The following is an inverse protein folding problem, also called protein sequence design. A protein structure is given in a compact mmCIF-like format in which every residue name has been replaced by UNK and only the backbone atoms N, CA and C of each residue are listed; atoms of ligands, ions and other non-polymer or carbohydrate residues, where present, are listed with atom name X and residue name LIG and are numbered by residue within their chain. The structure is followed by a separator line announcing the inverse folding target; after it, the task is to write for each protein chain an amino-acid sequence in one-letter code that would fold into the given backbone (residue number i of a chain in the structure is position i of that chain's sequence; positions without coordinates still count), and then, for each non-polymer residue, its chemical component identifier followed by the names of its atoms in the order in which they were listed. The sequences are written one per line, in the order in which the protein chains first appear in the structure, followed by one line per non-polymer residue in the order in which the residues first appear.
data_IF_385325414142
#
_entry.id   IF_385325414142
#
_cell.length_a   1.000
_cell.length_b   1.000
_cell.length_c   1.000
_cell.angle_alpha   90.00
_cell.angle_beta   90.00
_cell.angle_gamma   90.00
#
_symmetry.space_group_name_H-M   'P 1'
#
loop_
_entity.id
_entity.type
_entity.pdbx_description
1 polymer ?
#
# COMPACT_ATOMS: atom_id res chain seq x y z
N UNK A 1 13.48 7.40 -5.83
CA UNK A 1 13.42 7.08 -4.44
C UNK A 1 13.62 5.72 -3.71
N UNK A 2 12.10 5.29 -5.01
CA UNK A 2 12.69 3.59 -4.75
C UNK A 2 13.57 2.85 -5.48
N UNK A 3 14.04 3.21 -6.91
CA UNK A 3 15.05 2.41 -6.68
C UNK A 3 16.50 2.79 -6.49
N UNK A 4 16.71 3.49 -5.72
CA UNK A 4 17.85 4.43 -5.15
C UNK A 4 17.71 3.68 -3.47
N UNK A 5 16.84 3.11 -3.14
CA UNK A 5 16.56 2.32 -1.84
C UNK A 5 16.63 1.06 -2.23
N UNK A 6 16.33 0.32 -3.28
CA UNK A 6 16.72 -0.66 -3.78
C UNK A 6 18.16 -1.11 -3.89
N UNK A 7 18.62 -0.06 -4.36
CA UNK A 7 20.22 -0.15 -5.06
C UNK A 7 21.11 -0.12 -3.48
N UNK A 8 20.60 0.64 -2.55
CA UNK A 8 20.94 1.03 -0.79
C UNK A 8 20.49 -0.60 -0.23
N UNK A 9 19.67 -0.68 0.17
CA UNK A 9 19.43 -2.06 0.30
C UNK A 9 20.07 -3.55 0.17
N UNK A 10 20.42 -3.21 -1.22
CA UNK A 10 21.32 -4.25 -1.87
C UNK A 10 22.88 -4.40 -1.94
N UNK A 11 23.54 -3.25 -2.16
CA UNK A 11 24.99 -2.85 -1.76
C UNK A 11 25.22 -2.67 -0.30
N UNK A 12 24.51 -2.51 0.56
CA UNK A 12 24.68 -1.72 1.84
C UNK A 12 25.09 -3.78 3.12
N UNK A 13 26.33 -4.23 3.47
CA UNK A 13 25.96 -5.11 4.21
C UNK A 13 25.15 -4.75 5.30
N UNK A 14 24.72 -6.28 5.63
CA UNK A 14 23.58 -6.34 7.00
C UNK A 14 24.05 -7.55 7.48
N UNK A 15 24.36 -7.54 8.87
CA UNK A 15 24.69 -8.67 9.65
C UNK A 15 23.76 -9.15 9.86
N UNK A 16 23.77 -10.65 9.96
CA UNK A 16 23.12 -12.03 10.08
C UNK A 16 22.04 -11.90 11.43
N UNK A 17 22.62 -10.73 12.30
CA UNK A 17 21.79 -10.80 13.74
C UNK A 17 21.19 -9.53 13.20
N UNK A 18 21.28 -8.79 12.54
CA UNK A 18 19.71 -7.41 11.87
C UNK A 18 18.88 -8.30 11.49
N UNK A 19 19.67 -9.17 10.38
CA UNK A 19 17.81 -9.80 9.68
C UNK A 19 17.40 -11.03 10.44
N UNK A 20 17.97 -11.59 11.68
CA UNK A 20 16.99 -12.70 12.28
C UNK A 20 16.03 -11.77 13.47
N UNK A 21 16.46 -10.80 13.83
CA UNK A 21 16.22 -10.10 15.40
C UNK A 21 15.42 -8.69 14.75
N UNK A 22 16.34 -7.90 14.25
CA UNK A 22 16.40 -6.55 13.93
C UNK A 22 15.70 -5.88 12.77
N UNK A 23 15.35 -4.65 12.47
CA UNK A 23 14.54 -4.13 11.25
C UNK A 23 15.69 -4.12 10.23
N UNK A 24 15.94 -4.52 9.20
CA UNK A 24 17.31 -4.01 7.97
C UNK A 24 16.97 -3.10 7.40
N UNK A 25 15.91 -2.54 7.12
CA UNK A 25 15.38 -1.04 6.36
C UNK A 25 16.13 -0.08 7.75
N UNK A 26 15.56 -0.14 8.91
CA UNK A 26 15.97 1.07 9.92
C UNK A 26 17.74 1.03 9.84
N UNK A 27 18.32 -0.31 9.56
CA UNK A 27 19.65 -0.53 9.59
C UNK A 27 20.11 0.32 8.86
N UNK A 28 20.30 0.10 7.42
CA UNK A 28 20.30 0.02 6.53
C UNK A 28 20.50 1.70 6.41
N UNK A 29 19.15 2.37 6.46
CA UNK A 29 18.73 3.97 6.82
C UNK A 29 19.90 4.41 7.57
N UNK A 30 20.09 4.15 8.84
CA UNK A 30 20.74 4.57 10.23
C UNK A 30 22.40 4.47 9.68
N UNK A 31 22.75 3.31 9.18
CA UNK A 31 24.45 3.41 8.59
C UNK A 31 24.08 3.71 7.51
N UNK A 32 23.69 3.96 6.74
CA UNK A 32 24.05 4.81 5.02
C UNK A 32 23.82 6.32 5.72
N UNK A 33 23.25 6.63 6.97
CA UNK A 33 23.50 7.71 7.21
C UNK A 33 24.52 8.52 7.88
N UNK A 34 25.19 7.59 8.68
CA UNK A 34 26.26 7.67 9.31
C UNK A 34 27.42 7.68 8.26
N UNK A 35 27.38 6.84 7.37
CA UNK A 35 28.07 6.81 6.51
C UNK A 35 28.77 8.39 5.67
N UNK A 36 27.56 8.62 5.62
CA UNK A 36 27.30 10.31 5.03
C UNK A 36 27.86 11.79 5.75
N UNK A 37 26.86 11.56 7.26
CA UNK A 37 26.95 12.34 8.22
C UNK A 37 27.75 12.47 9.07
N UNK A 38 28.81 11.40 9.32
CA UNK A 38 29.67 10.65 10.24
C UNK A 38 29.31 10.87 11.94
N UNK A 39 29.60 11.10 13.11
CA UNK A 39 29.33 11.35 14.55
C UNK A 39 28.09 12.15 14.50
N UNK A 40 27.35 13.22 13.59
CA UNK A 40 26.40 13.99 13.75
C UNK A 40 25.02 13.39 13.26
N UNK A 41 25.50 12.07 12.44
CA UNK A 41 24.39 11.68 11.56
C UNK A 41 22.85 11.44 12.32
N UNK A 42 23.12 10.23 13.72
CA UNK A 42 21.66 10.63 14.01
C UNK A 42 20.93 11.79 14.78
N UNK A 43 21.65 12.68 14.73
CA UNK A 43 20.56 13.95 15.54
C UNK A 43 20.07 14.43 14.44
N UNK A 44 20.66 14.42 13.02
CA UNK A 44 20.11 14.58 11.46
C UNK A 44 18.86 13.99 10.82
N UNK A 45 19.02 12.80 11.19
CA UNK A 45 18.44 11.39 11.08
C UNK A 45 17.08 11.86 11.65
N UNK A 46 17.27 12.10 13.21
CA UNK A 46 15.99 12.21 13.83
C UNK A 46 14.94 13.41 13.82
N UNK A 47 15.71 14.49 13.53
CA UNK A 47 15.08 15.75 12.71
C UNK A 47 14.88 14.98 11.85
N UNK A 48 15.15 15.00 10.55
CA UNK A 48 14.94 14.62 9.37
C UNK A 48 13.23 13.93 9.39
N UNK A 49 13.50 12.43 10.16
CA UNK A 49 12.79 11.18 9.84
C UNK A 49 10.90 12.41 10.88
N UNK A 50 11.48 12.64 11.51
CA UNK A 50 10.31 13.41 12.78
C UNK A 50 9.58 14.91 11.81
N UNK A 51 10.29 15.13 10.69
CA UNK A 51 9.81 16.55 10.16
C UNK A 51 9.18 15.16 8.67
N UNK A 52 9.30 14.81 8.37
CA UNK A 52 8.39 14.03 7.35
C UNK A 52 7.26 12.98 7.29
N UNK A 53 7.78 12.34 8.78
CA UNK A 53 6.54 11.59 9.86
C UNK A 53 5.52 12.56 10.40
N UNK A 54 5.79 13.36 10.52
CA UNK A 54 4.64 14.95 11.27
C UNK A 54 4.23 14.97 10.08
N UNK A 55 4.32 15.65 9.34
CA UNK A 55 3.96 16.23 7.55
C UNK A 55 2.84 15.22 7.20
N UNK A 56 3.44 14.00 6.90
CA UNK A 56 2.58 12.58 6.21
C UNK A 56 1.57 12.22 7.55
N UNK A 57 1.66 12.02 8.58
CA UNK A 57 0.30 11.90 9.66
C UNK A 57 -0.39 13.05 9.75
N UNK A 58 0.25 14.39 9.67
CA UNK A 58 -1.09 15.64 9.68
C UNK A 58 -1.59 15.49 8.18
N UNK A 59 -1.46 14.74 7.07
CA UNK A 59 -1.85 14.80 5.78
C UNK A 59 -3.20 13.97 5.65
N UNK A 60 -2.35 12.61 6.74
CA UNK A 60 -3.59 11.69 6.25
C UNK A 60 -4.88 12.13 7.31
N UNK A 61 -4.76 12.35 8.53
CA UNK A 61 -5.76 12.96 9.88
C UNK A 61 -6.49 13.84 9.01
N UNK A 62 -5.97 14.39 8.62
CA UNK A 62 -7.30 15.63 7.90
C UNK A 62 -7.65 14.91 6.81
N UNK A 63 -7.02 14.57 5.74
CA UNK A 63 -7.84 13.67 4.63
C UNK A 63 -8.80 12.59 5.30
N UNK A 64 -8.60 11.50 5.69
CA UNK A 64 -9.56 10.64 6.67
C UNK A 64 -11.02 11.60 7.81
N UNK A 65 -9.97 12.57 8.48
CA UNK A 65 -11.26 13.52 9.40
C UNK A 65 -12.44 14.27 8.25
N UNK A 66 -11.76 14.39 7.10
CA UNK A 66 -13.06 14.87 5.88
C UNK A 66 -13.75 14.02 5.56
N UNK A 67 -13.05 12.96 4.86
CA UNK A 67 -14.07 12.29 4.40
C UNK A 67 -15.08 11.16 5.69
N UNK A 68 -14.06 10.92 7.04
CA UNK A 68 -15.26 11.12 7.63
C UNK A 68 -16.30 11.97 8.06
N UNK A 69 -15.96 13.30 7.94
CA UNK A 69 -17.27 14.18 8.41
C UNK A 69 -18.23 14.24 7.29
N UNK A 70 -17.63 14.61 5.95
CA UNK A 70 -18.52 14.42 4.67
C UNK A 70 -19.57 13.04 4.50
N UNK A 71 -19.07 11.88 5.02
CA UNK A 71 -19.80 10.89 4.81
C UNK A 71 -20.72 10.80 6.12
N UNK A 72 -20.30 10.75 7.72
CA UNK A 72 -21.22 11.40 8.82
C UNK A 72 -21.05 12.14 9.46
N UNK A 73 -22.00 13.51 9.12
CA UNK A 73 -22.00 14.61 9.36
C UNK A 73 -22.58 14.85 10.85
N UNK A 74 -22.84 14.19 11.33
CA UNK A 74 -23.23 14.08 12.69
C UNK A 74 -22.42 13.91 14.05
N UNK A 75 -21.31 13.84 13.14
CA UNK A 75 -20.15 14.10 14.21
C UNK A 75 -19.04 15.17 13.18
N UNK A 76 -18.19 15.90 14.82
CA UNK A 76 -17.53 16.93 13.91
C UNK A 76 -16.44 16.66 13.44
N UNK A 77 -15.84 17.07 12.90
CA UNK A 77 -14.07 17.08 12.60
C UNK A 77 -13.29 16.78 13.52
N UNK A 78 -13.24 17.93 14.35
CA UNK A 78 -12.20 17.92 15.94
C UNK A 78 -12.37 16.52 16.26
N UNK A 79 -13.70 16.31 16.35
CA UNK A 79 -13.46 14.60 17.00
C UNK A 79 -13.33 13.26 16.76
N UNK A 80 -13.41 13.53 14.53
CA UNK A 80 -12.44 12.35 14.31
C UNK A 80 -11.22 12.74 14.27
N UNK A 81 -10.88 13.73 13.90
CA UNK A 81 -9.20 14.38 14.12
C UNK A 81 -8.55 13.41 15.26
N UNK A 82 -8.89 14.32 16.27
CA UNK A 82 -8.82 13.55 17.62
C UNK A 82 -8.85 11.94 18.27
N UNK A 83 -9.40 11.67 17.62
CA UNK A 83 -10.31 9.87 17.34
C UNK A 83 -8.79 9.26 17.07
N UNK A 84 -8.66 9.89 15.37
CA UNK A 84 -7.46 9.03 15.01
C UNK A 84 -5.96 9.18 15.38
N UNK A 85 -6.08 10.23 15.80
CA UNK A 85 -4.69 10.31 16.66
C UNK A 85 -4.31 9.72 17.89
N UNK A 86 -5.24 9.84 18.34
CA UNK A 86 -5.47 9.13 19.58
C UNK A 86 -5.08 7.61 19.33
N UNK A 87 -5.71 6.89 18.35
CA UNK A 87 -5.74 5.32 18.44
C UNK A 87 -4.00 5.94 17.11
N UNK A 88 -3.73 6.54 16.61
CA UNK A 88 -2.25 6.60 16.34
C UNK A 88 -1.09 6.34 17.31
N UNK A 89 -1.31 7.17 17.92
CA UNK A 89 -0.51 7.49 19.38
C UNK A 89 -0.56 5.89 20.28
N UNK A 90 -1.82 5.26 20.23
CA UNK A 90 -1.85 4.09 21.09
C UNK A 90 -0.87 3.19 20.24
N UNK A 91 -1.03 2.73 18.86
CA UNK A 91 -0.50 2.34 17.77
C UNK A 91 1.09 1.76 17.68
N UNK A 92 1.58 3.46 18.00
CA UNK A 92 2.83 3.88 18.01
C UNK A 92 3.75 3.42 19.04
N UNK A 93 2.64 3.12 19.72
CA UNK A 93 4.02 2.09 21.36
C UNK A 93 3.79 0.77 20.80
N UNK A 94 3.07 -0.04 20.14
CA UNK A 94 3.54 -1.12 20.12
C UNK A 94 4.77 -1.94 19.64
N UNK A 95 5.49 -0.63 18.83
CA UNK A 95 6.86 -1.05 18.49
C UNK A 95 6.57 -1.48 17.21
N UNK A 96 7.60 -1.02 16.02
CA UNK A 96 7.85 -1.25 14.78
C UNK A 96 7.44 -2.52 14.05
N UNK A 97 8.16 -3.62 14.56
CA UNK A 97 7.80 -5.07 14.28
C UNK A 97 6.24 -5.42 13.92
N UNK A 98 6.01 -4.92 15.25
CA UNK A 98 4.29 -5.51 15.47
C UNK A 98 3.46 -4.71 14.52
N UNK A 99 4.12 -3.49 13.94
CA UNK A 99 3.30 -2.40 13.33
C UNK A 99 3.30 -2.71 11.65
N UNK A 100 4.40 -3.46 11.44
CA UNK A 100 5.03 -3.98 10.33
C UNK A 100 3.90 -5.09 9.58
N UNK A 101 4.40 -6.39 10.74
CA UNK A 101 3.63 -7.69 10.87
C UNK A 101 1.85 -7.61 10.54
N UNK A 102 1.12 -6.11 10.97
CA UNK A 102 -0.31 -6.13 10.91
C UNK A 102 -0.58 -5.33 9.49
N UNK A 103 0.46 -4.25 9.31
CA UNK A 103 0.14 -3.55 8.40
C UNK A 103 0.11 -4.04 6.75
N UNK A 104 1.31 -4.99 6.70
CA UNK A 104 1.80 -5.46 5.50
C UNK A 104 0.92 -6.15 5.03
N UNK A 105 -0.25 -7.77 5.71
CA UNK A 105 -1.12 -8.18 5.08
C UNK A 105 -1.90 -7.35 4.13
N UNK A 106 -2.99 -6.43 5.22
CA UNK A 106 -3.46 -5.00 5.15
C UNK A 106 -3.28 -3.91 3.93
N UNK A 107 -1.67 -4.09 3.83
CA UNK A 107 -1.70 -3.42 2.32
C UNK A 107 -1.26 -3.96 1.09
N UNK A 108 -0.89 -5.38 1.53
CA UNK A 108 -1.13 -6.61 0.80
C UNK A 108 -2.68 -6.98 -0.06
N UNK A 109 -3.91 -6.61 0.46
CA UNK A 109 -4.79 -6.42 -0.17
C UNK A 109 -5.08 -5.13 -0.53
N UNK A 110 -4.77 -3.62 0.13
CA UNK A 110 -5.26 -2.29 -0.51
C UNK A 110 -4.45 -2.33 -1.70
N UNK A 111 -3.08 -2.55 -2.01
CA UNK A 111 -2.42 -2.29 -2.57
C UNK A 111 -3.28 -2.48 -4.85
N UNK A 112 -3.20 -3.75 -4.87
CA UNK A 112 -3.87 -4.24 -6.01
C UNK A 112 -5.05 -3.38 -6.73
N UNK A 113 -5.97 -3.43 -5.34
CA UNK A 113 -7.14 -3.12 -5.57
C UNK A 113 -7.40 -1.35 -5.59
N UNK A 114 -6.19 -0.97 -5.03
CA UNK A 114 -6.15 0.88 -5.40
C UNK A 114 -5.90 1.13 -6.70
N UNK A 115 -4.30 0.11 -7.38
CA UNK A 115 -3.93 0.25 -8.26
C UNK A 115 -4.18 -0.43 -9.24
N UNK A 116 -5.41 -1.00 -9.21
CA UNK A 116 -5.82 -1.35 -10.47
C UNK A 116 -7.01 -0.63 -10.55
N UNK A 117 -7.87 0.36 -9.43
CA UNK A 117 -9.01 0.75 -9.72
C UNK A 117 -8.15 2.37 -10.62
N UNK A 118 -7.09 3.00 -10.15
CA UNK A 118 -6.09 4.30 -10.27
C UNK A 118 -5.96 3.37 -12.52
N UNK A 119 -5.32 2.19 -12.64
CA UNK A 119 -5.30 1.93 -13.73
C UNK A 119 -6.60 1.98 -14.66
N UNK A 120 -7.86 1.40 -14.15
CA UNK A 120 -9.11 1.20 -15.15
C UNK A 120 -9.53 2.76 -15.06
N UNK A 121 -9.16 3.40 -14.20
CA UNK A 121 -9.24 5.52 -13.93
C UNK A 121 -8.67 6.04 -15.44
N UNK A 122 -7.15 5.72 -15.03
CA UNK A 122 -6.64 6.60 -16.43
C UNK A 122 -6.79 5.37 -18.12
N UNK A 123 -7.03 3.85 -18.10
CA UNK A 123 -7.43 3.70 -19.09
C UNK A 123 -8.69 4.16 -19.88
N UNK A 124 -9.88 4.47 -19.17
CA UNK A 124 -11.00 4.50 -18.77
C UNK A 124 -10.64 6.74 -19.49
N UNK A 125 -10.16 7.07 -19.27
CA UNK A 125 -10.11 8.36 -19.75
C UNK A 125 -9.90 8.43 -21.26
N UNK A 126 -9.19 7.61 -21.76
CA UNK A 126 -8.10 7.54 -23.14
C UNK A 126 -9.41 6.22 -24.26
N UNK A 127 -9.75 5.24 -23.53
CA UNK A 127 -10.52 4.48 -23.98
C UNK A 127 -12.00 4.13 -23.09
N UNK A 128 -12.79 3.95 -23.68
CA UNK A 128 -14.56 3.75 -23.11
C UNK A 128 -14.26 2.00 -23.18
N UNK A 129 -14.77 1.74 -21.67
CA UNK A 129 -14.69 0.71 -20.75
C UNK A 129 -15.92 0.10 -20.42
N UNK A 130 -16.16 -0.64 -20.54
CA UNK A 130 -17.58 -1.48 -20.14
C UNK A 130 -17.67 -1.47 -18.59
N UNK A 131 -18.86 -1.14 -18.15
CA UNK A 131 -19.01 -1.02 -16.09
C UNK A 131 -18.75 -2.12 -15.71
N UNK A 132 -19.20 -3.10 -16.65
CA UNK A 132 -19.50 -4.48 -15.94
C UNK A 132 -17.84 -5.15 -16.15
N UNK A 133 -17.37 -5.31 -17.01
CA UNK A 133 -15.87 -5.13 -17.19
C UNK A 133 -14.85 -4.54 -15.80
N UNK A 134 -15.28 -3.44 -15.69
CA UNK A 134 -14.72 -2.33 -14.96
C UNK A 134 -15.37 -3.71 -13.61
N UNK A 135 -16.35 -3.84 -13.22
CA UNK A 135 -16.45 -3.73 -11.68
C UNK A 135 -15.75 -5.49 -11.70
N UNK A 136 -16.20 -6.40 -12.63
CA UNK A 136 -15.42 -7.68 -12.56
C UNK A 136 -13.80 -7.76 -12.39
N UNK A 137 -12.87 -6.65 -13.35
CA UNK A 137 -11.52 -6.50 -13.07
C UNK A 137 -11.64 -6.28 -11.60
N UNK A 138 -11.82 -5.21 -10.78
CA UNK A 138 -12.20 -5.14 -9.33
C UNK A 138 -11.61 -5.87 -8.80
N UNK A 139 -13.52 -6.81 -8.78
CA UNK A 139 -13.64 -7.95 -7.96
C UNK A 139 -12.88 -9.07 -8.23
N UNK A 140 -12.57 -9.81 -9.36
CA UNK A 140 -11.40 -10.42 -9.48
C UNK A 140 -10.05 -10.43 -8.78
N UNK A 141 -9.30 -9.21 -9.24
CA UNK A 141 -8.20 -8.61 -8.48
C UNK A 141 -8.94 -8.82 -6.77
N UNK A 142 -9.65 -8.12 -6.34
CA UNK A 142 -9.86 -8.26 -4.74
C UNK A 142 -9.77 -9.71 -4.21
N UNK A 143 -10.41 -10.24 -4.87
CA UNK A 143 -10.19 -11.79 -4.70
C UNK A 143 -9.10 -12.86 -4.81
N UNK A 144 -8.43 -12.08 -5.59
CA UNK A 144 -6.96 -12.80 -5.83
C UNK A 144 -5.81 -12.49 -4.63
N UNK A 145 -6.16 -10.68 -4.23
CA UNK A 145 -5.39 -10.30 -3.15
C UNK A 145 -5.74 -10.77 -1.57
N UNK A 146 -7.21 -11.35 -1.52
CA UNK A 146 -7.58 -11.82 -0.78
C UNK A 146 -7.26 -13.11 -0.06
N UNK A 147 -7.20 -14.00 -1.51
CA UNK A 147 -6.55 -15.21 -1.47
C UNK A 147 -5.22 -15.84 -1.20
N UNK A 148 -4.43 -14.58 -1.95
CA UNK A 148 -2.66 -14.69 -1.50
C UNK A 148 -2.90 -14.57 0.40
N UNK A 149 -3.72 -13.56 0.47
CA UNK A 149 -3.11 -13.81 2.64
C UNK A 149 -3.89 -14.82 2.72
N UNK A 150 -4.94 -14.73 2.85
CA UNK A 150 -5.98 -16.16 3.29
C UNK A 150 -5.09 -17.96 3.21
N UNK A 151 -4.85 -17.92 1.76
CA UNK A 151 -3.64 -18.90 1.59
C UNK A 151 -2.93 -19.55 2.78
N UNK A 152 -2.13 -18.62 2.77
CA UNK A 152 -1.13 -18.94 3.98
C UNK A 152 -1.07 -19.10 5.87
N UNK A 153 -2.12 -17.61 5.79
CA UNK A 153 -3.55 -17.74 6.94
C UNK A 153 -3.76 -19.14 7.48
N UNK A 154 -4.61 -19.84 6.90
CA UNK A 154 -5.49 -20.92 6.98
C UNK A 154 -5.03 -22.05 6.81
N UNK A 155 -3.34 -21.88 6.01
CA UNK A 155 -2.73 -22.85 5.61
C UNK A 155 -3.20 -23.98 4.72
N UNK A 156 -4.32 -23.30 3.75
CA UNK A 156 -4.98 -24.25 2.79
C UNK A 156 -4.34 -24.82 1.64
N UNK A 157 -3.68 -25.74 1.67
CA UNK A 157 -2.61 -26.14 0.09
C UNK A 157 -3.48 -25.76 -0.97
N UNK A 158 -4.49 -26.17 -1.10
CA UNK A 158 -5.61 -25.54 -2.88
C UNK A 158 -5.69 -24.42 -2.87
N UNK A 159 -5.72 -23.48 -1.94
CA UNK A 159 -5.54 -21.60 -2.58
C UNK A 159 -3.98 -21.17 -2.62
N UNK A 160 -3.28 -21.87 -2.01
CA UNK A 160 -1.80 -21.60 -1.78
C UNK A 160 -1.23 -22.08 -3.21
N UNK A 161 -1.91 -23.19 -3.51
CA UNK A 161 -1.34 -23.92 -4.96
C UNK A 161 -1.94 -23.22 -5.98
N UNK A 162 -3.13 -22.39 -5.80
CA UNK A 162 -4.07 -22.02 -7.12
C UNK A 162 -3.76 -20.71 -7.19
N UNK A 163 -2.68 -19.68 -6.13
CA UNK A 163 -1.79 -18.50 -5.88
C UNK A 163 -0.53 -18.83 -6.46
N UNK A 164 0.10 -19.32 -6.43
CA UNK A 164 1.36 -19.94 -7.22
C UNK A 164 1.53 -20.11 -8.22
N UNK A 165 0.54 -20.86 -8.76
CA UNK A 165 0.18 -21.39 -10.11
C UNK A 165 -0.21 -19.65 -11.04
N UNK A 166 -0.09 -18.44 -10.32
CA UNK A 166 -0.47 -17.74 -11.46
C UNK A 166 0.80 -17.08 -11.54
N UNK A 167 1.05 -16.61 -12.87
CA UNK A 167 2.54 -16.09 -13.57
C UNK A 167 2.68 -14.93 -12.06
N UNK A 168 3.86 -14.51 -11.77
CA UNK A 168 4.77 -13.68 -11.16
C UNK A 168 3.85 -13.63 -9.72
N UNK A 169 3.72 -14.27 -9.12
CA UNK A 169 3.56 -15.42 -7.63
C UNK A 169 4.55 -14.76 -6.91
N UNK A 170 5.80 -15.35 -7.54
CA UNK A 170 7.05 -15.54 -7.13
C UNK A 170 7.57 -13.90 -6.79
N UNK A 171 6.88 -13.23 -7.74
CA UNK A 171 7.40 -11.68 -7.53
C UNK A 171 6.48 -10.54 -6.59
N UNK A 172 5.46 -11.40 -5.96
CA UNK A 172 4.93 -10.93 -4.63
C UNK A 172 3.07 -10.15 -5.96
N UNK A 173 3.20 -10.40 -6.72
CA UNK A 173 2.33 -9.83 -7.80
C UNK A 173 1.39 -10.82 -8.51
N UNK A 174 0.89 -12.02 -8.29
CA UNK A 174 -0.53 -12.96 -8.82
C UNK A 174 -1.82 -11.92 -9.09
N UNK A 175 -1.99 -10.89 -8.75
CA UNK A 175 -3.39 -9.92 -8.90
C UNK A 175 -3.24 -9.42 -10.77
N UNK A 176 -1.51 -9.34 -10.83
CA UNK A 176 -1.32 -8.62 -11.83
C UNK A 176 -2.17 -9.01 -13.27
N UNK A 177 -1.94 -10.38 -13.51
CA UNK A 177 -2.47 -11.21 -14.38
C UNK A 177 -3.89 -10.61 -14.77
N UNK A 178 -4.32 -11.42 -13.56
CA UNK A 178 -6.17 -11.07 -13.38
C UNK A 178 -6.20 -9.83 -14.13
N UNK A 179 -5.82 -8.62 -13.49
CA UNK A 179 -6.02 -7.17 -13.51
C UNK A 179 -5.54 -6.65 -15.38
N UNK A 180 -4.77 -7.35 -15.64
CA UNK A 180 -4.44 -7.08 -17.02
C UNK A 180 -5.61 -7.68 -17.82
N UNK A 181 -5.77 -9.12 -17.80
CA UNK A 181 -6.82 -9.96 -18.48
C UNK A 181 -8.38 -8.89 -17.88
N UNK A 182 -8.86 -8.81 -17.11
CA UNK A 182 -9.81 -8.07 -16.84
C UNK A 182 -9.86 -6.72 -17.40
N UNK A 183 -9.12 -5.88 -17.88
CA UNK A 183 -9.35 -4.52 -17.90
C UNK A 183 -8.94 -5.09 -19.77
N UNK A 184 -8.15 -5.78 -20.32
CA UNK A 184 -8.66 -6.40 -22.03
C UNK A 184 -10.35 -6.69 -22.06
N UNK A 185 -10.76 -7.85 -21.23
CA UNK A 185 -12.14 -8.22 -21.35
C UNK A 185 -13.07 -6.85 -21.22
N UNK A 186 -12.97 -5.80 -20.42
CA UNK A 186 -13.78 -4.75 -20.43
C UNK A 186 -13.54 -3.77 -22.15
N UNK A 187 -12.71 -3.92 -23.22
CA UNK A 187 -12.32 -3.34 -23.76
C UNK A 187 -13.62 -3.91 -24.85
N UNK A 188 -13.57 -5.23 -24.60
CA UNK A 188 -14.27 -5.97 -25.71
C UNK A 188 -15.88 -6.10 -25.15
N UNK A 189 -15.96 -6.09 -23.82
CA UNK A 189 -17.60 -6.21 -23.89
C UNK A 189 -18.74 -4.86 -23.98
N UNK A 190 -19.58 -4.90 -24.56
CA UNK A 190 -20.61 -4.05 -24.38
C UNK A 190 -21.29 -2.91 -23.49
N UNK A 191 -21.76 -2.19 -24.08
CA UNK A 191 -21.52 -0.78 -22.61
C UNK A 191 -20.90 -0.33 -22.26
N UNK A 192 -20.37 0.21 -22.83
CA UNK A 192 -19.12 1.29 -22.88
C UNK A 192 -18.90 2.72 -22.16
N UNK A 193 -18.59 2.60 -21.23
CA UNK A 193 -19.00 4.15 -20.48
C UNK A 193 -17.85 4.90 -20.56
N UNK A 194 -17.48 6.14 -21.13
CA UNK A 194 -16.58 6.99 -21.34
C UNK A 194 -16.88 8.15 -19.64
N UNK A 195 -15.50 7.83 -18.89
CA UNK A 195 -15.15 8.80 -18.14
C UNK A 195 -15.73 9.86 -18.41
N UNK A 196 -16.88 10.63 -17.32
CA UNK A 196 -16.84 12.16 -17.80
C UNK A 196 -15.74 12.92 -17.15
N UNK A 197 -15.20 13.59 -17.67
CA UNK A 197 -13.91 14.83 -17.54
C UNK A 197 -14.30 15.33 -16.16
N UNK A 198 -13.32 14.83 -15.51
CA UNK A 198 -13.41 15.21 -13.56
C UNK A 198 -13.57 16.90 -13.59
N UNK A 199 -14.67 17.52 -13.43
CA UNK A 199 -14.67 18.68 -13.20
C UNK A 199 -14.10 18.85 -12.02
N UNK A 200 -13.01 19.35 -11.62
CA UNK A 200 -12.37 20.21 -10.78
C UNK A 200 -13.30 21.23 -9.84
N UNK A 201 -14.01 21.26 -9.01
CA UNK A 201 -14.72 22.05 -8.44
C UNK A 201 -14.37 22.23 -6.64
#
# INVERSE_FOLDING_TARGET
MYIGLGFLGNHFPVPAEVIAKGNPGVYVLSQATQAIFGSTAQIFLAIMVTMTCFTTTVGLIVSTGEFFNNTFPKVSYKTYATIFTLIGYAIANLGLNAIIQYSVPVLQILYPVTIVIVMIVIVNKFLALSKIGMQLTVVLVTLVAFANILGPLFKVQVVMNAVNALPFAQASLPWLVPALLGIILSLLLPDKQKSDSFEMI
#
